data_IF_767740781857
#
_entry.id   IF_767740781857
#
_cell.length_a   1.000
_cell.length_b   1.000
_cell.length_c   1.000
_cell.angle_alpha   90.00
_cell.angle_beta   90.00
_cell.angle_gamma   90.00
#
_symmetry.space_group_name_H-M   'P 1'
#
loop_
_entity.id
_entity.type
_entity.pdbx_description
1 polymer ?
#
# COMPACT_ATOMS: atom_id res chain seq x y z
N UNK A 1 -22.56 18.60 -27.57
CA UNK A 1 -22.18 17.71 -27.10
C UNK A 1 -21.35 17.13 -27.49
N UNK A 2 -20.32 16.78 -26.78
CA UNK A 2 -18.71 15.99 -26.54
C UNK A 2 -19.14 15.40 -25.13
N UNK A 3 -19.17 14.17 -25.42
CA UNK A 3 -19.31 13.41 -23.89
C UNK A 3 -18.74 13.53 -23.04
N UNK A 4 -18.49 13.79 -22.27
CA UNK A 4 -17.70 13.69 -20.41
C UNK A 4 -17.63 11.94 -20.31
N UNK A 5 -16.62 11.69 -21.11
CA UNK A 5 -15.73 10.09 -21.00
C UNK A 5 -16.13 9.58 -19.93
N UNK A 6 -17.36 8.45 -19.46
CA UNK A 6 -17.62 7.36 -18.87
C UNK A 6 -16.04 7.73 -17.72
N UNK A 7 -16.84 8.49 -16.51
CA UNK A 7 -15.65 8.86 -14.92
C UNK A 7 -15.73 6.66 -14.77
N UNK A 8 -15.16 6.09 -14.91
CA UNK A 8 -14.84 5.05 -14.66
C UNK A 8 -13.97 5.17 -13.14
N UNK A 9 -14.50 5.45 -12.13
CA UNK A 9 -13.76 5.78 -10.73
C UNK A 9 -12.68 5.16 -10.25
N UNK A 10 -11.61 5.44 -10.47
CA UNK A 10 -10.38 4.95 -10.11
C UNK A 10 -10.41 4.26 -8.75
N UNK A 11 -9.78 3.07 -8.86
CA UNK A 11 -9.59 2.48 -7.32
C UNK A 11 -7.80 2.38 -6.90
N UNK A 12 -7.32 2.68 -5.87
CA UNK A 12 -6.41 2.53 -5.74
C UNK A 12 -6.33 1.37 -4.12
N UNK A 13 -5.77 0.53 -4.15
CA UNK A 13 -5.43 -0.47 -3.15
C UNK A 13 -4.35 -1.24 -2.49
N UNK A 14 -3.79 -1.04 -1.50
CA UNK A 14 -2.26 -1.39 -1.03
C UNK A 14 -2.66 -2.87 0.21
N UNK A 15 -1.88 -3.65 0.19
CA UNK A 15 -2.10 -4.12 1.48
C UNK A 15 -0.09 -4.74 1.45
N UNK A 16 0.30 -4.51 2.90
CA UNK A 16 1.77 -4.88 3.39
C UNK A 16 1.80 -6.42 3.42
N UNK A 17 3.01 -7.33 2.75
CA UNK A 17 3.18 -8.53 3.08
C UNK A 17 3.43 -9.14 4.67
N UNK A 18 3.01 -9.23 5.26
CA UNK A 18 3.09 -9.03 6.68
C UNK A 18 3.29 -10.54 7.20
N UNK A 19 3.33 -11.85 5.95
CA UNK A 19 2.50 -13.39 6.15
C UNK A 19 1.54 -13.61 5.35
N UNK A 20 1.24 -14.79 5.90
CA UNK A 20 0.08 -15.57 5.32
C UNK A 20 -1.55 -15.15 5.42
N UNK A 21 -1.60 -14.73 3.90
CA UNK A 21 -3.22 -14.27 4.47
C UNK A 21 -4.33 -15.04 5.00
N UNK A 22 -5.37 -14.83 5.88
CA UNK A 22 -6.08 -15.54 6.13
C UNK A 22 -7.23 -14.75 6.41
N UNK A 23 -8.74 -15.95 6.67
CA UNK A 23 -10.14 -15.73 6.55
C UNK A 23 -10.74 -14.23 6.67
N UNK A 24 -10.32 -13.40 7.83
CA UNK A 24 -10.11 -11.75 7.78
C UNK A 24 -9.88 -11.21 6.43
N UNK A 25 -8.74 -11.38 6.37
CA UNK A 25 -8.17 -10.55 4.86
C UNK A 25 -9.29 -10.56 3.61
N UNK A 26 -9.71 -11.92 3.64
CA UNK A 26 -10.57 -12.53 2.23
C UNK A 26 -11.99 -11.38 2.59
N UNK A 27 -12.30 -11.34 3.81
CA UNK A 27 -13.81 -11.42 4.22
C UNK A 27 -13.33 -9.32 4.03
N UNK A 28 -12.42 -8.64 4.46
CA UNK A 28 -12.13 -7.36 5.16
C UNK A 28 -12.06 -6.63 3.80
N UNK A 29 -11.26 -7.28 2.84
CA UNK A 29 -10.55 -6.72 1.44
C UNK A 29 -10.89 -7.57 0.21
N UNK A 30 -10.49 -8.69 -0.11
CA UNK A 30 -10.45 -9.48 -1.31
C UNK A 30 -11.79 -9.65 -1.63
N UNK A 31 -12.90 -9.61 -1.30
CA UNK A 31 -14.51 -9.61 -1.45
C UNK A 31 -14.62 -8.93 -2.11
N UNK A 32 -14.47 -7.72 -1.65
CA UNK A 32 -14.56 -6.14 -2.55
C UNK A 32 -13.71 -6.18 -3.34
N UNK A 33 -12.04 -6.46 -3.71
CA UNK A 33 -11.64 -6.25 -5.02
C UNK A 33 -12.13 -7.17 -5.81
N UNK A 34 -12.32 -8.04 -5.57
CA UNK A 34 -13.32 -9.11 -6.60
C UNK A 34 -14.12 -8.68 -7.25
N UNK A 35 -15.14 -7.40 -6.49
CA UNK A 35 -16.41 -6.86 -7.22
C UNK A 35 -16.17 -5.46 -7.68
N UNK A 36 -15.18 -4.66 -7.23
CA UNK A 36 -14.59 -3.70 -7.54
C UNK A 36 -13.99 -3.68 -9.07
N UNK A 37 -12.79 -5.04 -9.43
CA UNK A 37 -12.30 -4.87 -10.38
C UNK A 37 -13.08 -5.11 -11.95
N UNK A 38 -14.56 -5.53 -11.09
CA UNK A 38 -14.86 -6.30 -12.35
C UNK A 38 -16.03 -4.39 -13.00
N UNK A 39 -15.88 -2.94 -12.46
CA UNK A 39 -17.12 -1.66 -12.10
C UNK A 39 -16.17 -1.08 -12.19
N UNK A 40 -14.67 -0.91 -12.06
CA UNK A 40 -13.96 0.40 -11.67
C UNK A 40 -12.32 -0.07 -12.33
N UNK A 41 -11.45 1.02 -12.70
CA UNK A 41 -9.87 1.40 -13.09
C UNK A 41 -9.99 0.73 -11.86
N UNK A 42 -9.14 -0.53 -11.38
CA UNK A 42 -8.28 -0.80 -10.46
C UNK A 42 -6.74 -1.03 -10.43
N UNK A 43 -6.31 -0.63 -9.80
CA UNK A 43 -4.56 -0.45 -9.01
C UNK A 43 -4.99 -1.31 -7.79
N UNK A 44 -4.40 -2.63 -7.79
CA UNK A 44 -3.90 -3.50 -6.92
C UNK A 44 -2.22 -3.76 -6.41
N UNK A 45 -2.05 -3.25 -4.94
CA UNK A 45 -0.24 -3.66 -5.32
C UNK A 45 0.21 -3.77 -3.38
N UNK A 46 0.86 -4.18 -3.98
CA UNK A 46 2.25 -5.10 -2.82
C UNK A 46 2.69 -3.58 -2.28
N UNK A 47 2.74 -3.10 -0.98
CA UNK A 47 3.00 -2.37 -0.36
C UNK A 47 4.30 -2.80 0.67
N UNK A 48 5.65 -3.19 -0.22
CA UNK A 48 6.89 -3.66 0.48
C UNK A 48 7.73 -2.90 0.98
N UNK A 49 7.81 -1.81 0.73
CA UNK A 49 8.49 -0.54 0.96
C UNK A 49 7.79 -0.34 2.37
N UNK A 50 6.27 -0.22 2.50
CA UNK A 50 5.51 -0.01 3.80
C UNK A 50 5.94 -1.14 4.77
N UNK A 51 6.06 -2.34 4.26
CA UNK A 51 6.04 -3.45 5.43
C UNK A 51 7.97 -2.91 5.81
N UNK A 52 8.57 -2.72 4.87
CA UNK A 52 10.31 -2.29 5.81
C UNK A 52 9.85 -1.24 7.05
N UNK A 53 9.03 -0.32 6.93
CA UNK A 53 9.14 0.60 7.86
C UNK A 53 8.85 -0.29 9.27
N UNK A 54 8.38 -0.88 9.43
CA UNK A 54 8.37 -2.04 10.87
C UNK A 54 8.64 -3.31 10.83
N UNK A 55 9.22 -3.41 9.69
CA UNK A 55 9.75 -5.10 9.62
C UNK A 55 11.51 -5.50 8.86
N UNK A 56 11.81 -3.67 9.21
CA UNK A 56 13.28 -3.75 8.53
C UNK A 56 14.47 -4.95 9.29
N UNK A 57 14.43 -5.49 10.45
CA UNK A 57 15.14 -6.21 10.81
C UNK A 57 15.43 -7.73 10.16
N UNK A 58 14.28 -8.11 10.00
CA UNK A 58 14.37 -9.47 8.35
C UNK A 58 13.70 -9.05 7.39
N UNK A 59 14.26 -8.52 6.24
CA UNK A 59 13.76 -7.88 5.20
C UNK A 59 13.43 -9.14 4.18
N UNK A 60 14.16 -10.23 4.82
CA UNK A 60 14.03 -11.69 3.74
C UNK A 60 12.20 -12.35 3.57
N UNK A 61 12.00 -11.86 4.37
CA UNK A 61 10.74 -12.36 5.38
C UNK A 61 9.78 -12.02 4.50
N UNK A 62 10.16 -10.57 3.92
CA UNK A 62 8.92 -9.38 2.45
C UNK A 62 8.98 -10.16 1.71
N UNK A 63 10.27 -10.11 0.94
CA UNK A 63 10.55 -11.27 -0.35
C UNK A 63 9.37 -12.17 -0.39
N UNK A 64 9.40 -13.23 0.58
CA UNK A 64 8.60 -14.49 0.28
C UNK A 64 7.22 -14.06 0.27
N UNK A 65 7.10 -13.76 1.35
CA UNK A 65 5.71 -12.99 1.33
C UNK A 65 4.95 -12.26 0.28
N UNK A 66 5.87 -11.24 -0.32
CA UNK A 66 5.42 -10.60 -1.78
C UNK A 66 4.28 -11.51 -2.56
N UNK A 67 5.13 -12.86 -3.01
CA UNK A 67 4.56 -13.70 -3.82
C UNK A 67 3.44 -14.64 -3.26
N UNK A 68 3.71 -15.46 -1.71
CA UNK A 68 2.81 -15.96 -1.53
C UNK A 68 1.61 -14.62 -1.07
N UNK A 69 2.01 -13.47 -0.89
CA UNK A 69 0.69 -12.83 -1.08
C UNK A 69 0.02 -12.36 -2.56
N UNK A 70 0.30 -12.41 -3.24
CA UNK A 70 0.09 -12.29 -4.91
C UNK A 70 -0.44 -13.49 -5.46
N UNK A 71 -0.04 -14.88 -4.93
CA UNK A 71 -0.68 -15.81 -5.12
C UNK A 71 -1.75 -16.46 -4.87
N UNK A 72 -1.58 -15.50 -3.07
CA UNK A 72 -3.50 -15.89 -2.65
C UNK A 72 -4.24 -14.93 -3.10
N UNK A 73 -3.83 -13.53 -3.70
CA UNK A 73 -4.90 -12.95 -4.57
C UNK A 73 -5.37 -13.17 -5.63
N UNK A 74 -4.27 -14.08 -6.57
CA UNK A 74 -4.71 -14.72 -7.91
C UNK A 74 -5.93 -15.44 -7.03
N UNK A 75 -5.62 -16.55 -6.30
CA UNK A 75 -6.38 -17.91 -6.39
C UNK A 75 -7.92 -17.52 -5.58
N UNK A 76 -7.80 -16.59 -4.99
CA UNK A 76 -9.14 -15.29 -4.26
C UNK A 76 -10.30 -15.10 -5.29
N UNK A 77 -9.50 -14.77 -7.02
CA UNK A 77 -10.30 -14.26 -8.18
C UNK A 77 -9.94 -13.07 -8.05
N UNK A 78 -8.88 -12.26 -8.01
CA UNK A 78 -8.22 -10.94 -8.31
C UNK A 78 -7.44 -11.62 -10.16
N UNK A 79 -7.80 -10.97 -11.32
CA UNK A 79 -7.45 -11.12 -12.51
C UNK A 79 -6.60 -10.06 -13.35
N UNK A 80 -5.39 -10.34 -13.26
CA UNK A 80 -4.49 -9.57 -13.45
C UNK A 80 -5.49 -8.74 -15.73
N UNK A 81 -5.97 -8.89 -15.46
CA UNK A 81 -6.42 -8.70 -17.19
C UNK A 81 -7.98 -7.57 -16.85
N UNK A 82 -8.37 -7.79 -15.58
CA UNK A 82 -9.64 -6.62 -15.63
C UNK A 82 -8.97 -5.84 -14.07
N UNK A 83 -7.75 -5.84 -13.61
CA UNK A 83 -7.12 -5.28 -12.74
C UNK A 83 -5.34 -4.88 -12.68
N UNK A 84 -4.41 -3.83 -12.80
CA UNK A 84 -3.68 -3.65 -13.01
C UNK A 84 -2.96 -4.16 -11.29
N UNK A 85 -2.05 -5.28 -11.23
CA UNK A 85 -1.46 -5.58 -10.40
C UNK A 85 -0.08 -5.34 -10.45
N UNK A 86 0.41 -4.85 -9.10
CA UNK A 86 1.96 -4.62 -9.18
C UNK A 86 2.92 -4.55 -7.59
N UNK A 87 4.44 -4.51 -7.80
CA UNK A 87 4.52 -4.58 -6.56
C UNK A 87 5.30 -2.83 -6.36
N UNK A 88 4.94 -2.37 -5.20
CA UNK A 88 5.29 -0.93 -4.85
C UNK A 88 7.08 -0.79 -5.05
N UNK A 89 7.94 -1.88 -4.73
CA UNK A 89 9.37 -0.93 -5.27
C UNK A 89 9.58 -1.59 -6.39
N UNK A 90 8.80 -1.73 -7.07
CA UNK A 90 8.77 -2.05 -8.92
C UNK A 90 8.39 -0.89 -9.53
N UNK A 91 7.96 0.31 -9.19
CA UNK A 91 7.40 1.49 -9.66
C UNK A 91 8.11 2.38 -8.94
N UNK A 92 9.40 2.87 -9.78
CA UNK A 92 10.06 4.21 -9.33
C UNK A 92 9.56 5.34 -8.51
N UNK A 93 8.56 5.41 -9.59
CA UNK A 93 7.75 6.82 -8.91
C UNK A 93 7.33 7.23 -8.13
N UNK A 94 7.15 6.08 -7.52
CA UNK A 94 6.55 6.25 -5.71
C UNK A 94 7.48 6.80 -4.93
N UNK A 95 8.67 6.05 -5.24
CA UNK A 95 10.14 6.92 -4.45
C UNK A 95 9.99 8.34 -4.84
N UNK A 96 10.09 8.64 -5.78
CA UNK A 96 10.59 9.91 -6.91
C UNK A 96 10.00 11.21 -6.24
N UNK A 97 8.39 10.46 -6.13
CA UNK A 97 7.63 11.46 -5.51
C UNK A 97 7.12 11.62 -3.95
N UNK A 98 7.83 10.78 -3.65
CA UNK A 98 7.91 10.57 -2.00
C UNK A 98 9.49 11.58 -1.27
N UNK A 99 10.17 11.55 -2.20
CA UNK A 99 11.01 12.64 -1.95
C UNK A 99 10.77 13.91 -2.51
N UNK A 100 10.31 14.35 -3.27
CA UNK A 100 9.79 15.81 -4.03
C UNK A 100 8.87 16.08 -2.84
N UNK A 101 7.87 15.23 -2.39
CA UNK A 101 6.82 15.77 -1.09
C UNK A 101 7.62 15.47 -0.06
N UNK A 102 8.54 15.21 0.87
CA UNK A 102 9.28 15.37 2.10
C UNK A 102 10.07 16.39 2.07
N UNK A 103 10.27 17.25 0.73
CA UNK A 103 10.92 18.27 0.90
C UNK A 103 9.91 19.87 1.48
N UNK A 104 8.35 18.84 0.99
CA UNK A 104 7.74 20.45 1.37
C UNK A 104 6.73 20.37 2.74
N UNK A 105 6.78 18.85 3.44
CA UNK A 105 6.06 18.38 4.17
C UNK A 105 7.09 18.42 5.69
N UNK A 106 5.74 19.42 6.45
CA UNK A 106 6.64 19.73 8.21
C UNK A 106 6.62 18.48 8.85
N UNK A 107 7.29 18.51 9.59
CA UNK A 107 7.89 17.63 10.54
C UNK A 107 6.50 16.81 11.23
N UNK A 108 5.92 18.35 11.69
CA UNK A 108 4.95 18.45 12.98
C UNK A 108 3.68 17.99 12.29
N UNK A 109 3.33 17.33 10.80
CA UNK A 109 1.93 17.11 10.19
C UNK A 109 1.97 15.66 10.41
N UNK A 110 3.64 15.14 10.51
CA UNK A 110 3.63 13.46 10.53
C UNK A 110 3.59 13.03 11.81
N UNK A 111 4.40 13.59 12.96
CA UNK A 111 3.94 13.85 13.86
C UNK A 111 2.93 13.91 14.74
N UNK A 112 2.32 14.00 14.21
CA UNK A 112 0.63 14.56 14.55
C UNK A 112 -0.40 13.57 14.06
N UNK A 113 -0.48 12.38 13.02
CA UNK A 113 -1.17 11.52 12.59
C UNK A 113 -1.26 10.60 13.53
N UNK A 114 -2.60 10.30 14.05
CA UNK A 114 -2.55 9.42 14.97
C UNK A 114 -2.32 8.19 14.99
N UNK A 115 -2.84 7.40 13.70
CA UNK A 115 -2.56 6.12 13.52
C UNK A 115 -0.67 6.08 13.56
N UNK A 116 -0.05 6.83 13.64
CA UNK A 116 1.37 6.80 13.58
C UNK A 116 1.51 6.74 15.26
N UNK A 117 1.02 8.00 15.78
CA UNK A 117 1.13 7.28 18.06
C UNK A 117 0.58 6.27 18.00
N UNK A 118 -0.21 6.01 17.92
CA UNK A 118 -1.00 4.75 17.96
C UNK A 118 0.00 3.85 18.14
N UNK A 119 0.21 3.32 16.89
CA UNK A 119 1.63 2.43 16.54
C UNK A 119 2.77 2.54 17.35
N UNK A 120 3.31 3.77 17.23
CA UNK A 120 4.65 4.00 17.95
C UNK A 120 4.36 3.17 19.67
N UNK A 121 2.86 3.90 20.28
CA UNK A 121 2.74 3.34 21.69
C UNK A 121 2.51 1.73 21.40
N UNK A 122 2.29 1.22 20.97
CA UNK A 122 1.90 -0.21 20.50
C UNK A 122 3.35 -0.78 20.47
N UNK A 123 4.07 0.16 19.90
CA UNK A 123 5.19 -0.91 19.86
C UNK A 123 7.01 -0.44 19.83
N UNK A 124 6.34 0.27 21.36
CA UNK A 124 7.38 0.91 22.31
C UNK A 124 8.75 -0.36 22.54
N UNK A 125 8.59 -1.20 22.30
CA UNK A 125 9.49 -2.56 23.02
C UNK A 125 10.56 -2.28 21.39
N UNK A 126 10.06 -2.15 20.13
CA UNK A 126 10.79 -2.30 18.97
C UNK A 126 11.25 -0.70 18.69
N UNK A 127 12.68 -0.83 18.28
CA UNK A 127 12.83 0.48 18.05
C UNK A 127 12.48 1.33 16.90
N UNK A 128 11.38 1.55 16.46
CA UNK A 128 10.76 2.17 15.68
C UNK A 128 10.94 3.14 15.31
N UNK A 129 11.93 4.01 15.82
CA UNK A 129 12.28 5.47 16.22
C UNK A 129 12.72 5.35 14.87
N UNK A 130 12.33 5.04 13.52
CA UNK A 130 13.38 5.50 12.56
C UNK A 130 12.40 6.53 11.59
N UNK A 131 13.34 6.57 10.72
CA UNK A 131 12.45 8.40 9.58
C UNK A 131 11.36 7.62 8.64
N UNK A 132 11.80 6.41 8.30
CA UNK A 132 11.01 5.60 7.46
C UNK A 132 9.60 5.56 7.80
N UNK A 133 9.69 5.23 9.67
CA UNK A 133 8.36 4.88 10.05
C UNK A 133 7.66 6.33 10.56
N UNK A 134 8.38 7.39 10.67
CA UNK A 134 7.98 8.54 10.41
C UNK A 134 7.43 8.93 9.19
N UNK A 135 7.89 8.39 8.56
CA UNK A 135 7.47 8.86 6.96
C UNK A 135 6.13 8.10 6.09
N UNK A 136 6.32 7.12 6.88
CA UNK A 136 4.94 6.08 6.12
C UNK A 136 3.82 6.73 5.86
N UNK A 137 3.00 8.12 6.38
CA UNK A 137 1.96 8.23 5.95
C UNK A 137 2.06 9.63 4.58
N UNK A 138 3.68 9.63 3.87
CA UNK A 138 3.89 10.56 3.27
C UNK A 138 3.71 9.88 1.93
N UNK A 139 4.99 8.41 2.12
CA UNK A 139 5.49 7.44 1.05
C UNK A 139 3.67 6.90 0.79
N UNK A 140 2.65 7.14 1.93
CA UNK A 140 1.55 6.36 1.32
C UNK A 140 0.32 8.19 0.60
N UNK A 141 0.76 8.71 0.85
CA UNK A 141 0.28 9.85 -0.10
C UNK A 141 0.79 10.07 -1.39
N UNK A 142 1.90 9.63 -1.91
CA UNK A 142 2.79 9.58 -3.00
C UNK A 142 2.21 8.30 -3.66
N UNK A 143 2.07 7.02 -3.22
CA UNK A 143 1.30 6.19 -3.69
C UNK A 143 -0.71 6.33 -4.22
N UNK A 144 -0.30 6.96 -3.41
CA UNK A 144 -2.28 7.54 -3.93
C UNK A 144 -1.86 8.74 -5.14
N UNK A 145 -1.35 9.79 -5.23
CA UNK A 145 -0.96 10.79 -6.24
C UNK A 145 -0.22 9.97 -7.44
N UNK A 146 0.36 9.24 -7.26
CA UNK A 146 1.17 9.00 -8.45
C UNK A 146 -0.02 8.58 -9.78
N UNK A 147 -1.10 7.67 -9.50
CA UNK A 147 -2.15 7.70 -10.22
C UNK A 147 -3.43 8.52 -10.11
N UNK A 148 -3.23 9.63 -10.00
CA UNK A 148 -4.25 10.78 -10.27
C UNK A 148 -3.72 11.88 -11.14
#
# INVERSE_FOLDING_TARGET
MSSLSNQNRRVLSGMRPTGRLHLGHYHGVLKNWIALQRTHDCFFFVADWHALTTHYEDPRVIGSSVWEMVIDWLAAGLDPRAATVFIQSHVSEHAELHVLLSMLTPLSWLERVPSFKDQQAQLRERALATYGFLGYPLLQSADILVYR
#
